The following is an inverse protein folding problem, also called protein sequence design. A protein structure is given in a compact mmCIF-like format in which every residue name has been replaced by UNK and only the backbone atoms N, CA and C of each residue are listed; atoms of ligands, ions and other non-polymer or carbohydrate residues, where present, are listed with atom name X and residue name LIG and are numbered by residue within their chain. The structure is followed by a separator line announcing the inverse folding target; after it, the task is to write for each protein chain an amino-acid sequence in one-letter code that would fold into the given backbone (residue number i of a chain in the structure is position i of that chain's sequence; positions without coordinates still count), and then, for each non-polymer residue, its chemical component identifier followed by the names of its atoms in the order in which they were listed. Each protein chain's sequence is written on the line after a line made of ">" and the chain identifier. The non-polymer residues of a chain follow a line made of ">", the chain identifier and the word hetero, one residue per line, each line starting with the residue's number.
data_IF_045453025921
#
_entry.id   IF_045453025921
#
_cell.length_a   1.000
_cell.length_b   1.000
_cell.length_c   1.000
_cell.angle_alpha   90.00
_cell.angle_beta   90.00
_cell.angle_gamma   90.00
#
_symmetry.space_group_name_H-M   'P 1'
#
loop_
_entity.id
_entity.type
_entity.pdbx_description
1 polymer ?
#
# COMPACT_ATOMS: atom_id res chain seq x y z
N UNK A 1 79.12 -35.22 8.04
CA UNK A 1 77.41 -35.34 8.59
C UNK A 1 77.34 -33.98 9.27
N UNK A 2 76.60 -33.39 8.79
CA UNK A 2 75.67 -32.34 8.63
C UNK A 2 75.19 -31.89 7.43
N UNK A 3 74.02 -32.44 6.78
CA UNK A 3 73.05 -31.78 5.77
C UNK A 3 71.63 -32.33 5.92
N UNK A 4 70.65 -31.07 5.74
CA UNK A 4 69.41 -31.15 6.04
C UNK A 4 68.91 -30.22 7.27
N UNK A 5 68.74 -28.83 6.33
CA UNK A 5 67.86 -27.93 7.13
C UNK A 5 67.47 -26.66 6.06
N UNK A 6 67.34 -26.86 4.61
CA UNK A 6 67.12 -25.79 4.25
C UNK A 6 66.09 -25.96 3.15
N UNK A 7 65.03 -26.52 3.14
CA UNK A 7 63.62 -26.36 2.04
C UNK A 7 62.87 -26.35 2.85
N UNK A 8 62.13 -25.94 4.10
CA UNK A 8 60.79 -25.78 4.23
C UNK A 8 59.99 -24.16 4.68
N UNK A 9 60.48 -23.62 3.76
CA UNK A 9 59.87 -22.45 4.27
C UNK A 9 60.02 -21.40 3.13
N UNK A 10 59.77 -21.46 1.80
CA UNK A 10 59.32 -21.38 0.62
C UNK A 10 57.93 -22.09 0.19
N UNK A 11 57.12 -22.39 1.21
CA UNK A 11 55.83 -23.10 0.49
C UNK A 11 54.83 -22.46 1.46
N UNK A 12 54.90 -21.82 2.13
CA UNK A 12 53.61 -21.11 2.66
C UNK A 12 53.33 -19.54 2.30
N UNK A 13 54.25 -18.66 1.48
CA UNK A 13 53.78 -17.71 1.20
C UNK A 13 53.29 -17.26 0.11
N UNK A 14 52.92 -18.44 -0.75
CA UNK A 14 52.37 -18.64 -1.76
C UNK A 14 50.67 -18.47 -1.94
N UNK A 15 50.35 -19.26 -1.02
CA UNK A 15 49.10 -19.50 -0.18
C UNK A 15 48.14 -19.11 0.28
N UNK A 16 48.90 -17.47 0.37
CA UNK A 16 48.42 -16.47 1.58
C UNK A 16 47.98 -15.06 0.67
N UNK A 17 48.75 -15.25 -0.47
CA UNK A 17 48.52 -14.09 -1.47
C UNK A 17 47.23 -14.50 -2.87
N UNK A 18 46.79 -15.60 -2.71
CA UNK A 18 45.42 -16.18 -3.05
C UNK A 18 44.26 -16.11 -3.05
N UNK A 19 43.69 -15.51 -1.44
CA UNK A 19 42.75 -15.71 -0.79
C UNK A 19 42.22 -14.33 -0.67
N UNK A 20 43.02 -13.31 -0.45
CA UNK A 20 42.81 -12.22 -0.80
C UNK A 20 42.37 -11.02 -2.50
N UNK A 21 41.63 -11.83 -3.05
CA UNK A 21 41.56 -11.44 -4.48
C UNK A 21 40.00 -12.12 -4.71
N UNK A 22 39.32 -12.88 -4.17
CA UNK A 22 38.36 -12.87 -4.12
C UNK A 22 37.00 -12.53 -3.09
N UNK A 23 37.71 -11.53 -2.15
CA UNK A 23 36.78 -10.25 -1.72
C UNK A 23 36.61 -9.35 -2.72
N UNK A 24 36.22 -9.57 -3.54
CA UNK A 24 35.13 -8.97 -4.77
C UNK A 24 33.92 -8.75 -4.05
N UNK A 25 33.52 -8.03 -3.57
CA UNK A 25 32.74 -7.05 -3.29
C UNK A 25 31.24 -8.00 -3.80
N UNK A 26 30.41 -9.11 -2.91
CA UNK A 26 29.22 -9.23 -3.23
C UNK A 26 28.39 -7.96 -2.46
N UNK A 27 28.65 -6.88 -3.81
CA UNK A 27 28.17 -5.50 -3.58
C UNK A 27 26.73 -5.53 -3.93
N UNK A 28 26.20 -6.07 -2.83
CA UNK A 28 24.37 -6.47 -2.79
C UNK A 28 23.65 -6.22 -4.22
N UNK A 29 23.49 -7.68 -4.41
CA UNK A 29 22.65 -7.73 -5.69
C UNK A 29 21.44 -7.29 -5.27
N UNK A 30 20.95 -6.06 -4.81
CA UNK A 30 19.83 -5.35 -4.79
C UNK A 30 18.91 -6.21 -5.46
N UNK A 31 17.85 -7.19 -5.09
CA UNK A 31 16.75 -7.77 -5.24
C UNK A 31 15.73 -6.65 -5.66
N UNK A 32 15.25 -7.27 -6.77
CA UNK A 32 13.97 -6.55 -6.98
C UNK A 32 12.58 -6.90 -6.62
N UNK A 33 11.79 -6.23 -5.55
CA UNK A 33 10.66 -6.66 -4.95
C UNK A 33 9.78 -7.09 -5.15
N UNK A 34 9.48 -8.50 -4.57
CA UNK A 34 8.07 -8.67 -5.27
C UNK A 34 6.98 -7.61 -4.98
N UNK A 35 6.46 -7.00 -6.22
CA UNK A 35 5.42 -6.49 -6.12
C UNK A 35 3.96 -6.98 -5.83
N UNK A 36 3.03 -6.45 -5.15
CA UNK A 36 1.83 -7.50 -4.49
C UNK A 36 0.61 -6.17 -5.46
N UNK A 37 -0.31 -7.07 -6.03
CA UNK A 37 -1.36 -6.25 -6.83
C UNK A 37 -2.23 -6.87 -6.00
N UNK A 38 -3.40 -5.71 -5.28
CA UNK A 38 -4.55 -5.87 -4.94
C UNK A 38 -5.57 -4.94 -5.73
N UNK A 39 -6.38 -5.92 -6.85
CA UNK A 39 -7.14 -4.99 -7.49
C UNK A 39 -8.39 -5.92 -7.56
N UNK A 40 -9.77 -5.62 -7.32
CA UNK A 40 -11.00 -6.10 -7.70
C UNK A 40 -11.25 -6.11 -9.34
N UNK A 41 -12.35 -7.13 -9.30
CA UNK A 41 -13.17 -6.24 -10.94
C UNK A 41 -13.50 -5.29 -11.02
N UNK A 42 -14.10 -4.15 -9.94
CA UNK A 42 -14.35 -2.89 -9.27
C UNK A 42 -14.08 -2.30 -7.77
N UNK A 43 -14.44 -1.17 -7.91
CA UNK A 43 -13.95 -0.33 -6.36
C UNK A 43 -14.70 -1.09 -5.83
N UNK A 44 -15.80 -2.05 -5.85
CA UNK A 44 -16.34 -2.32 -4.52
C UNK A 44 -15.81 -3.73 -4.09
N UNK A 45 -15.31 -4.26 -5.00
CA UNK A 45 -14.17 -5.87 -4.76
C UNK A 45 -12.92 -5.46 -4.63
N UNK A 46 -12.32 -4.52 -4.82
CA UNK A 46 -11.24 -3.37 -4.66
C UNK A 46 -11.18 -3.42 -3.25
N UNK A 47 -11.93 -2.74 -2.43
CA UNK A 47 -12.39 -2.38 -1.11
C UNK A 47 -12.36 -3.36 0.17
N UNK A 48 -12.99 -4.98 -0.59
CA UNK A 48 -13.21 -5.62 0.07
C UNK A 48 -11.72 -6.50 -0.27
N UNK A 49 -11.18 -7.08 -0.74
CA UNK A 49 -9.78 -7.44 -0.74
C UNK A 49 -8.78 -6.72 -0.11
N UNK A 50 -8.68 -5.29 -0.13
CA UNK A 50 -8.26 -4.87 1.15
C UNK A 50 -8.73 -4.67 2.44
N UNK A 51 -9.90 -4.76 2.96
CA UNK A 51 -10.74 -5.48 4.23
C UNK A 51 -10.33 -6.69 4.12
N UNK A 52 -10.16 -7.81 3.58
CA UNK A 52 -9.85 -9.05 4.01
C UNK A 52 -8.37 -9.75 4.11
N UNK A 53 -7.65 -8.46 3.81
CA UNK A 53 -6.09 -9.01 4.46
C UNK A 53 -6.10 -8.84 5.67
N UNK A 54 -7.02 -8.61 6.90
CA UNK A 54 -7.50 -7.92 8.43
C UNK A 54 -8.15 -8.37 8.93
N UNK A 55 -7.88 -8.93 10.32
CA UNK A 55 -9.35 -9.38 11.05
C UNK A 55 -10.30 -8.38 11.94
N UNK A 56 -11.67 -8.13 11.67
CA UNK A 56 -11.94 -6.95 11.99
C UNK A 56 -13.82 -7.66 12.48
N UNK A 57 -14.51 -6.60 13.22
CA UNK A 57 -15.69 -7.05 13.74
C UNK A 57 -16.46 -6.24 13.70
N UNK A 58 -15.62 -4.77 13.07
CA UNK A 58 -16.52 -3.16 12.79
C UNK A 58 -15.99 -2.69 11.31
N UNK A 59 -16.90 -2.53 10.54
CA UNK A 59 -16.66 -1.68 9.39
C UNK A 59 -17.05 -0.23 9.18
N UNK A 60 -16.58 0.91 8.41
CA UNK A 60 -16.94 2.06 7.81
C UNK A 60 -17.72 1.49 6.28
N UNK A 61 -18.91 1.87 6.39
CA UNK A 61 -19.58 2.00 5.15
C UNK A 61 -19.75 3.61 4.22
N UNK A 62 -19.21 3.74 3.20
CA UNK A 62 -19.47 5.11 2.50
C UNK A 62 -19.72 4.92 1.03
N UNK A 63 -20.74 5.81 0.59
CA UNK A 63 -21.19 5.69 -0.70
C UNK A 63 -19.92 6.74 -1.86
N UNK A 64 -19.65 6.13 -2.87
CA UNK A 64 -18.47 7.27 -3.57
C UNK A 64 -19.09 7.16 -4.80
N UNK A 65 -20.15 6.75 -5.59
CA UNK A 65 -20.78 6.80 -6.78
C UNK A 65 -21.14 8.11 -7.46
N UNK A 66 -21.11 9.00 -6.85
CA UNK A 66 -21.52 10.49 -6.85
C UNK A 66 -20.15 11.01 -6.21
N UNK A 67 -19.72 11.23 -5.59
CA UNK A 67 -18.91 11.81 -4.92
C UNK A 67 -17.99 11.10 -3.42
N UNK A 68 -16.89 11.45 -3.60
CA UNK A 68 -16.07 10.85 -2.50
C UNK A 68 -15.68 11.65 -1.22
N UNK A 69 -16.94 12.83 -1.31
CA UNK A 69 -16.81 13.79 0.07
C UNK A 69 -16.96 13.59 0.98
N UNK A 70 -17.76 12.24 1.61
CA UNK A 70 -18.24 11.85 3.28
C UNK A 70 -16.65 10.78 3.48
N UNK A 71 -16.45 10.51 2.22
CA UNK A 71 -14.99 9.53 2.76
C UNK A 71 -14.25 10.34 2.85
N UNK A 72 -13.65 11.35 2.76
CA UNK A 72 -12.33 12.13 3.00
C UNK A 72 -12.21 11.99 4.25
N UNK A 73 -13.13 12.03 5.20
CA UNK A 73 -12.38 12.06 6.67
C UNK A 73 -12.79 10.72 7.41
N UNK A 74 -13.29 9.31 7.07
CA UNK A 74 -13.46 8.53 7.25
C UNK A 74 -12.03 7.67 7.88
N UNK A 75 -10.97 7.97 7.02
CA UNK A 75 -9.64 7.08 7.78
C UNK A 75 -9.15 7.54 8.99
N UNK A 76 -9.55 8.81 9.78
CA UNK A 76 -9.07 8.53 10.99
C UNK A 76 -9.99 7.66 12.05
N UNK A 77 -11.23 7.82 11.80
CA UNK A 77 -12.24 6.89 12.32
C UNK A 77 -11.85 5.01 12.09
N UNK A 78 -11.51 5.08 11.03
CA UNK A 78 -10.86 3.29 10.68
C UNK A 78 -9.94 3.21 11.41
N UNK A 79 -8.68 4.01 11.60
CA UNK A 79 -7.91 3.16 12.52
C UNK A 79 -8.41 3.31 13.95
N UNK A 80 -9.29 4.50 14.43
CA UNK A 80 -9.71 4.39 15.31
C UNK A 80 -10.52 3.63 16.23
N UNK A 81 -11.37 3.05 14.95
CA UNK A 81 -12.16 2.26 15.36
C UNK A 81 -11.38 0.10 15.29
N UNK A 82 -10.57 0.57 14.37
CA UNK A 82 -10.22 -0.67 13.94
C UNK A 82 -10.77 -1.88 12.69
N UNK A 83 -11.65 -0.38 12.07
CA UNK A 83 -12.30 -0.55 10.78
C UNK A 83 -11.98 -0.55 9.12
N UNK A 84 -11.87 -1.65 8.37
CA UNK A 84 -11.82 -1.11 6.73
C UNK A 84 -12.92 -0.56 6.42
N UNK A 85 -12.95 0.37 5.69
CA UNK A 85 -13.28 0.82 4.92
C UNK A 85 -14.35 0.06 3.60
N UNK A 86 -15.72 -0.41 3.93
CA UNK A 86 -16.23 -1.12 2.15
C UNK A 86 -16.97 0.06 1.60
N UNK A 87 -17.35 0.02 0.15
CA UNK A 87 -17.99 0.77 -0.43
C UNK A 87 -19.84 0.57 -0.52
N UNK A 88 -20.91 1.00 -0.83
CA UNK A 88 -22.00 0.83 -1.20
C UNK A 88 -22.68 1.69 -2.01
N UNK A 89 -23.21 1.51 -3.03
CA UNK A 89 -24.14 2.41 -3.54
C UNK A 89 -25.29 3.13 -3.08
N UNK A 90 -26.07 4.21 -3.41
CA UNK A 90 -26.86 4.74 -2.67
C UNK A 90 -28.42 4.32 -2.66
N UNK A 91 -29.05 3.05 -2.46
CA UNK A 91 -30.00 2.42 -2.78
C UNK A 91 -30.11 0.96 -2.47
N UNK A 92 -28.84 0.29 -2.46
CA UNK A 92 -28.34 -0.93 -2.77
C UNK A 92 -26.61 -1.24 -2.17
N UNK A 93 -26.69 -2.06 -1.87
CA UNK A 93 -25.18 -2.65 -1.07
C UNK A 93 -24.93 -3.79 -2.38
N UNK A 94 -23.68 -3.55 -2.96
CA UNK A 94 -23.06 -4.35 -3.79
C UNK A 94 -22.95 -5.85 -2.98
N UNK A 95 -22.74 -6.80 -4.04
CA UNK A 95 -22.36 -8.40 -3.56
C UNK A 95 -21.21 -8.29 -2.61
N UNK A 96 -20.13 -8.17 -3.57
CA UNK A 96 -18.89 -7.84 -3.05
C UNK A 96 -18.63 -7.46 -1.47
N UNK A 97 -19.45 -6.03 -1.21
CA UNK A 97 -19.30 -5.48 0.41
C UNK A 97 -20.69 -6.48 0.89
N UNK A 98 -21.63 -7.21 0.96
CA UNK A 98 -22.81 -8.12 1.58
C UNK A 98 -21.67 -9.50 1.83
N UNK A 99 -21.10 -9.91 1.30
CA UNK A 99 -20.00 -11.19 1.24
C UNK A 99 -19.80 -10.83 2.76
N UNK A 100 -19.03 -9.59 3.09
CA UNK A 100 -18.28 -9.41 4.01
C UNK A 100 -19.00 -8.59 5.37
N UNK A 101 -20.19 -8.98 5.12
CA UNK A 101 -21.19 -7.97 6.39
C UNK A 101 -21.35 -9.18 7.41
N UNK A 102 -21.34 -10.47 7.09
CA UNK A 102 -21.65 -11.71 7.77
C UNK A 102 -20.98 -11.75 9.19
N UNK A 103 -19.77 -10.97 9.96
CA UNK A 103 -18.97 -10.89 10.95
C UNK A 103 -18.92 -9.89 12.00
N UNK A 104 -19.85 -8.62 10.94
CA UNK A 104 -19.86 -7.43 11.50
C UNK A 104 -20.76 -7.24 12.31
N UNK A 105 -20.24 -6.50 13.98
CA UNK A 105 -21.27 -6.32 15.06
C UNK A 105 -21.42 -4.88 14.93
N UNK A 106 -21.16 -4.00 14.32
CA UNK A 106 -20.79 -2.68 14.68
C UNK A 106 -20.50 -2.02 12.75
N UNK A 107 -21.60 -1.05 12.04
CA UNK A 107 -21.13 -0.52 10.93
C UNK A 107 -20.94 1.64 11.13
N UNK A 108 -20.21 1.62 10.99
CA UNK A 108 -20.42 2.87 10.68
C UNK A 108 -20.97 3.51 9.29
N UNK A 109 -21.80 4.54 9.23
CA UNK A 109 -22.46 4.33 7.50
C UNK A 109 -22.40 6.46 7.79
N UNK A 110 -20.99 6.62 6.67
CA UNK A 110 -21.19 7.84 6.99
C UNK A 110 -21.52 8.66 5.96
N UNK A 111 -22.50 9.51 6.05
CA UNK A 111 -22.92 10.33 5.00
C UNK A 111 -24.82 10.40 5.03
N UNK A 112 -25.10 11.42 5.14
CA UNK A 112 -26.59 11.82 5.03
C UNK A 112 -27.37 10.73 3.97
N UNK A 113 -28.96 10.50 3.83
CA UNK A 113 -29.58 10.11 3.32
C UNK A 113 -29.86 10.08 2.29
N UNK A 114 -29.38 10.91 1.57
CA UNK A 114 -29.07 11.72 0.10
C UNK A 114 -28.19 11.29 -0.56
N UNK A 115 -27.07 10.69 0.26
CA UNK A 115 -25.75 9.84 -0.22
C UNK A 115 -26.05 8.23 -0.01
N UNK A 116 -26.53 7.75 0.68
CA UNK A 116 -26.92 6.52 1.68
C UNK A 116 -28.48 5.95 2.04
N UNK A 117 -29.20 5.82 0.97
CA UNK A 117 -30.76 5.67 1.50
C UNK A 117 -31.09 5.12 3.14
N UNK A 118 -32.01 5.43 3.22
CA UNK A 118 -32.26 4.42 4.70
C UNK A 118 -33.15 2.97 4.25
N UNK A 119 -32.76 2.54 2.65
CA UNK A 119 -33.13 1.20 2.51
C UNK A 119 -32.20 0.68 2.93
N UNK A 120 -30.72 1.40 2.60
CA UNK A 120 -29.13 0.46 2.90
C UNK A 120 -29.25 0.03 4.05
N UNK A 121 -29.56 1.22 5.40
CA UNK A 121 -29.60 1.19 6.36
C UNK A 121 -30.44 0.35 7.09
N UNK A 122 -31.77 0.00 6.53
CA UNK A 122 -32.66 -1.03 7.05
C UNK A 122 -31.85 -2.22 7.05
N UNK A 123 -31.61 -2.48 5.65
CA UNK A 123 -30.53 -4.13 5.47
C UNK A 123 -29.52 -4.01 6.01
N UNK A 124 -28.87 -3.16 6.60
CA UNK A 124 -27.93 -3.57 7.67
C UNK A 124 -28.32 -4.07 9.02
N UNK A 125 -29.34 -3.36 9.36
CA UNK A 125 -30.10 -3.45 10.16
C UNK A 125 -31.19 -4.66 10.75
N UNK A 126 -31.45 -5.35 9.68
CA UNK A 126 -32.24 -6.16 9.73
C UNK A 126 -31.67 -7.76 9.50
N UNK A 127 -29.89 -7.49 9.29
CA UNK A 127 -28.62 -8.42 9.81
C UNK A 127 -28.24 -8.28 11.20
N UNK A 128 -29.27 -7.68 12.26
CA UNK A 128 -28.85 -7.50 13.05
C UNK A 128 -27.59 -6.67 13.76
N UNK A 129 -27.17 -6.23 12.76
CA UNK A 129 -25.92 -5.24 12.68
C UNK A 129 -26.23 -3.98 13.21
N UNK A 130 -25.54 -3.36 14.41
CA UNK A 130 -25.50 -2.12 15.23
C UNK A 130 -25.01 -0.82 14.23
N UNK A 131 -26.07 -0.66 13.83
CA UNK A 131 -25.64 1.24 12.40
C UNK A 131 -25.75 1.80 13.36
N UNK A 132 -24.69 3.14 13.06
CA UNK A 132 -24.41 4.33 13.66
C UNK A 132 -24.09 4.96 12.20
N UNK A 133 -24.50 6.06 12.14
CA UNK A 133 -24.96 7.09 11.09
C UNK A 133 -24.48 8.15 11.41
N UNK A 134 -23.50 8.29 11.00
CA UNK A 134 -22.47 10.07 10.67
C UNK A 134 -23.00 10.62 9.69
N UNK A 135 -23.87 11.36 10.33
CA UNK A 135 -23.98 12.92 8.73
C UNK A 135 -24.09 14.66 9.34
N UNK A 136 -24.02 15.15 8.44
CA UNK A 136 -24.29 16.49 8.73
C UNK A 136 -25.05 17.03 7.68
N UNK A 137 -25.10 18.70 7.78
CA UNK A 137 -26.00 19.41 7.08
C UNK A 137 -24.93 19.67 5.70
N UNK A 138 -23.56 19.27 5.68
CA UNK A 138 -22.75 19.01 4.38
C UNK A 138 -21.55 18.35 4.81
N UNK A 139 -21.15 18.36 4.18
CA UNK A 139 -19.17 17.62 4.06
C UNK A 139 -18.40 18.41 4.99
N UNK A 140 -18.39 19.21 5.61
CA UNK A 140 -17.95 19.73 6.54
C UNK A 140 -18.05 20.12 7.72
N UNK A 141 -19.52 20.28 8.05
CA UNK A 141 -20.09 19.32 9.18
C UNK A 141 -20.36 17.98 9.48
N UNK A 142 -20.26 16.64 7.88
CA UNK A 142 -20.25 15.35 8.53
C UNK A 142 -18.93 15.30 9.07
N UNK A 143 -17.43 15.67 8.50
CA UNK A 143 -16.55 15.25 9.11
C UNK A 143 -16.15 16.00 10.32
N UNK A 144 -16.79 16.65 11.22
CA UNK A 144 -16.59 17.31 12.38
C UNK A 144 -17.10 16.23 13.64
N UNK A 145 -18.68 15.99 12.67
CA UNK A 145 -19.48 14.58 13.70
C UNK A 145 -18.13 13.24 13.50
N UNK A 146 -17.87 12.98 12.19
CA UNK A 146 -16.71 12.11 11.93
C UNK A 146 -15.30 12.52 13.29
N UNK A 147 -14.93 13.57 13.53
CA UNK A 147 -13.66 13.97 14.61
C UNK A 147 -14.46 13.84 16.02
N UNK A 148 -16.24 14.15 15.73
CA UNK A 148 -16.46 13.70 17.63
C UNK A 148 -16.75 12.45 17.71
N UNK A 149 -16.70 11.49 16.91
CA UNK A 149 -17.01 10.11 17.07
C UNK A 149 -15.46 9.55 17.51
N UNK A 150 -14.14 9.76 16.80
CA UNK A 150 -13.29 9.78 17.40
C UNK A 150 -12.92 10.10 18.44
N UNK A 151 -13.19 11.10 18.81
CA UNK A 151 -13.30 11.57 20.04
C UNK A 151 -14.02 10.79 21.46
N UNK A 152 -14.79 10.52 21.28
CA UNK A 152 -15.86 9.32 21.64
C UNK A 152 -14.58 8.03 22.03
N UNK A 153 -14.16 7.51 21.14
CA UNK A 153 -13.42 6.44 20.98
C UNK A 153 -11.78 6.48 21.80
N UNK A 154 -11.42 7.73 21.87
CA UNK A 154 -10.18 8.20 21.67
C UNK A 154 -9.60 9.60 22.20
N UNK A 155 -8.51 9.47 23.40
CA UNK A 155 -8.36 11.07 23.11
C UNK A 155 -7.74 11.48 21.80
N UNK A 156 -8.36 12.43 21.45
CA UNK A 156 -7.83 13.45 20.20
C UNK A 156 -6.10 14.16 20.77
N UNK A 157 -5.14 13.78 19.52
CA UNK A 157 -3.70 14.43 20.29
C UNK A 157 -3.39 15.31 18.80
N UNK A 158 -3.78 14.86 18.09
CA UNK A 158 -3.67 15.77 16.25
C UNK A 158 -4.86 15.85 15.61
N UNK A 159 -4.98 16.87 15.20
CA UNK A 159 -5.94 17.43 13.61
C UNK A 159 -5.35 18.01 12.52
N UNK A 160 -5.97 17.49 11.50
CA UNK A 160 -5.85 17.32 10.59
C UNK A 160 -6.86 17.90 9.72
N UNK A 161 -6.41 19.12 9.05
CA UNK A 161 -7.18 20.60 8.23
C UNK A 161 -6.75 20.19 6.49
N UNK A 162 -8.02 19.81 6.00
CA UNK A 162 -7.89 20.13 4.72
C UNK A 162 -9.15 20.98 4.06
N UNK A 163 -8.79 21.34 2.83
CA UNK A 163 -10.27 22.27 2.58
C UNK A 163 -11.06 21.24 1.42
N UNK A 164 -12.45 21.31 1.85
CA UNK A 164 -13.18 20.31 1.43
C UNK A 164 -13.42 20.34 0.05
N UNK A 165 -13.64 21.68 -0.82
CA UNK A 165 -13.84 22.23 -2.26
C UNK A 165 -12.40 21.70 -3.12
N UNK A 166 -11.41 22.28 -2.53
CA UNK A 166 -10.30 22.52 -3.19
C UNK A 166 -8.57 21.37 -2.63
N UNK A 167 -9.07 20.05 -1.58
CA UNK A 167 -8.27 19.78 -1.42
C UNK A 167 -8.72 18.47 -1.15
N UNK A 168 -9.39 17.54 -2.21
CA UNK A 168 -9.98 16.34 -2.12
C UNK A 168 -8.46 15.69 -1.92
N UNK A 169 -7.86 15.74 -2.88
CA UNK A 169 -6.31 15.12 -3.24
C UNK A 169 -5.61 14.95 -1.89
N UNK A 170 -5.05 16.06 -0.79
CA UNK A 170 -4.66 16.49 0.30
C UNK A 170 -5.30 15.72 1.30
N UNK A 171 -6.77 15.18 1.17
CA UNK A 171 -7.51 14.87 2.32
C UNK A 171 -7.08 13.30 2.38
N UNK A 172 -7.02 12.61 0.78
CA UNK A 172 -6.77 11.30 0.55
C UNK A 172 -5.42 11.19 0.97
N UNK A 173 -4.36 12.25 0.40
CA UNK A 173 -2.38 12.12 1.04
C UNK A 173 -2.52 11.98 2.02
N UNK A 174 -3.45 12.73 3.03
CA UNK A 174 -3.39 12.55 4.92
C UNK A 174 -3.93 11.44 5.59
N UNK A 175 -4.98 10.34 4.83
CA UNK A 175 -6.02 9.70 5.48
C UNK A 175 -4.77 8.80 5.36
N UNK A 176 -3.57 8.42 5.19
CA UNK A 176 -3.07 7.16 5.68
C UNK A 176 -2.33 7.43 7.10
N UNK A 177 -2.06 8.58 7.40
CA UNK A 177 -1.48 9.55 8.60
C UNK A 177 -2.42 9.43 9.59
N UNK A 178 -3.81 9.95 9.14
CA UNK A 178 -4.75 9.94 10.02
C UNK A 178 -5.53 8.20 10.52
N UNK A 179 -5.55 7.54 9.92
CA UNK A 179 -5.66 6.03 9.99
C UNK A 179 -4.16 5.45 11.20
N UNK A 180 -3.03 5.32 10.96
CA UNK A 180 -1.98 5.05 11.77
C UNK A 180 -2.09 6.10 12.97
N UNK A 181 -1.99 7.26 13.16
CA UNK A 181 -2.17 7.93 14.41
C UNK A 181 -3.57 7.84 14.95
N UNK A 182 -4.74 7.80 14.58
CA UNK A 182 -6.37 7.53 14.75
C UNK A 182 -6.39 8.54 14.95
N UNK A 183 -6.20 9.42 14.19
CA UNK A 183 -6.20 11.61 14.98
C UNK A 183 -7.41 11.58 13.62
N UNK A 184 -8.42 12.84 13.79
CA UNK A 184 -9.38 12.72 12.54
C UNK A 184 -8.69 13.68 11.39
N UNK A 185 -9.46 13.50 10.34
CA UNK A 185 -9.20 14.82 8.99
C UNK A 185 -10.57 15.28 9.63
N UNK A 186 -10.42 16.72 9.41
CA UNK A 186 -11.21 17.81 9.63
C UNK A 186 -11.64 18.90 8.32
N UNK A 187 -12.52 18.57 7.46
CA UNK A 187 -13.02 19.41 6.13
C UNK A 187 -13.16 20.78 6.44
N UNK A 188 -12.42 21.75 6.03
CA UNK A 188 -12.90 23.13 6.32
C UNK A 188 -12.95 23.80 5.16
N UNK A 189 -13.83 25.16 4.85
CA UNK A 189 -13.43 25.76 3.43
C UNK A 189 -12.43 26.52 3.44
N UNK A 190 -10.98 26.48 3.95
CA UNK A 190 -9.70 27.06 3.87
C UNK A 190 -9.62 28.35 4.50
N UNK A 191 -10.79 28.84 5.10
CA UNK A 191 -10.46 30.32 5.86
C UNK A 191 -10.54 30.28 7.39
N UNK A 192 -11.70 29.43 7.65
CA UNK A 192 -12.25 29.06 9.08
C UNK A 192 -12.26 27.36 9.96
N UNK A 193 -12.87 27.18 11.03
CA UNK A 193 -12.90 25.98 11.62
C UNK A 193 -14.00 26.37 12.83
N UNK A 194 -15.42 25.81 13.15
CA UNK A 194 -16.63 26.26 14.26
C UNK A 194 -15.79 25.54 15.47
N UNK A 195 -14.47 25.12 15.68
CA UNK A 195 -13.69 25.08 17.58
C UNK A 195 -12.32 25.17 17.47
N UNK A 196 -11.98 25.52 19.05
CA UNK A 196 -10.34 25.86 19.41
C UNK A 196 -9.93 24.41 19.51
N UNK A 197 -8.78 24.80 18.50
CA UNK A 197 -7.63 23.31 18.49
C UNK A 197 -6.78 23.74 19.67
N UNK A 198 -6.60 24.58 20.79
CA UNK A 198 -6.10 24.98 21.96
C UNK A 198 -5.42 23.56 22.59
N UNK A 199 -4.20 23.27 22.88
CA UNK A 199 -3.65 22.16 23.27
C UNK A 199 -3.96 20.65 22.45
N UNK A 200 -4.65 20.82 21.51
CA UNK A 200 -4.01 19.83 20.18
C UNK A 200 -3.02 20.41 19.11
N UNK A 201 -2.24 18.91 18.68
CA UNK A 201 -1.33 19.84 17.70
C UNK A 201 -2.29 20.13 16.09
N UNK A 202 -1.66 20.55 15.77
CA UNK A 202 -3.22 20.86 14.52
C UNK A 202 -1.99 20.92 13.00
N UNK A 203 -2.28 20.80 12.01
CA UNK A 203 -1.49 20.25 10.68
C UNK A 203 -2.42 21.07 9.61
N UNK A 204 -2.27 21.98 8.75
CA UNK A 204 -2.86 22.60 7.48
C UNK A 204 -2.22 21.66 6.33
N UNK A 205 -2.97 20.81 6.00
CA UNK A 205 -2.36 20.23 4.54
C UNK A 205 -2.91 20.68 3.36
N UNK A 206 -1.76 21.46 2.47
CA UNK A 206 -1.96 21.70 1.44
C UNK A 206 -1.56 23.38 1.28
N UNK A 207 -1.48 23.65 0.20
CA UNK A 207 -0.72 24.99 -0.32
C UNK A 207 -1.90 26.50 0.28
N UNK A 208 -1.23 27.41 0.56
CA UNK A 208 -1.88 28.66 0.31
C UNK A 208 -2.95 28.95 -0.24
N UNK A 209 -3.32 28.44 -1.38
CA UNK A 209 -4.56 28.30 -2.25
C UNK A 209 -5.35 28.02 -1.59
N UNK A 210 -5.43 26.68 -0.78
CA UNK A 210 -6.34 25.43 -0.11
C UNK A 210 -6.65 26.20 0.80
N UNK A 211 -5.60 26.25 1.71
CA UNK A 211 -5.87 26.86 3.40
C UNK A 211 -5.16 27.91 3.43
N UNK A 212 -5.84 29.35 3.87
CA UNK A 212 -5.23 30.20 3.83
C UNK A 212 -4.14 30.66 5.19
N UNK A 213 -3.12 31.38 5.35
CA UNK A 213 -2.20 31.73 6.38
C UNK A 213 -2.77 32.19 7.55
N UNK A 214 -4.40 32.89 7.57
CA UNK A 214 -4.99 32.98 8.51
C UNK A 214 -5.42 32.45 9.46
N UNK A 215 -5.97 31.03 8.60
CA UNK A 215 -6.55 30.26 9.20
C UNK A 215 -5.04 28.82 10.20
N UNK A 216 -4.22 28.92 9.35
CA UNK A 216 -2.91 28.64 10.06
C UNK A 216 -2.38 28.82 10.64
N UNK A 217 -2.60 30.55 10.91
CA UNK A 217 -2.26 31.16 12.42
C UNK A 217 -3.12 30.99 13.48
N UNK A 218 -4.38 30.66 12.73
CA UNK A 218 -5.45 31.39 14.22
C UNK A 218 -5.13 29.64 14.83
N UNK A 219 -4.76 29.28 14.24
CA UNK A 219 -5.21 27.39 15.01
C UNK A 219 -3.81 27.34 15.36
N UNK A 220 -2.64 27.70 15.30
CA UNK A 220 -1.13 27.25 15.33
C UNK A 220 -0.67 26.50 14.36
N UNK A 221 -0.91 26.01 13.19
CA UNK A 221 -1.29 24.99 12.51
C UNK A 221 0.41 25.33 12.01
N UNK A 222 1.04 23.49 11.93
CA UNK A 222 2.24 23.13 11.20
C UNK A 222 1.35 23.03 9.39
N UNK A 223 1.80 23.81 8.62
CA UNK A 223 1.95 23.63 7.09
C UNK A 223 2.38 22.44 6.41
N UNK A 224 2.08 21.62 5.91
CA UNK A 224 2.11 20.64 4.76
C UNK A 224 1.94 20.70 3.48
N UNK A 225 2.26 21.69 2.68
CA UNK A 225 2.10 21.76 1.03
C UNK A 225 2.89 21.36 0.15
N UNK A 226 3.20 21.14 -0.84
CA UNK A 226 3.66 20.93 -2.24
C UNK A 226 3.45 22.25 -3.10
N UNK A 227 4.35 22.41 -4.23
CA UNK A 227 4.07 22.99 -5.24
C UNK A 227 2.51 22.38 -5.98
N UNK A 228 2.41 21.31 -6.40
CA UNK A 228 1.66 20.27 -6.05
C UNK A 228 0.78 19.14 -5.53
N UNK A 229 -0.07 18.54 -5.78
CA UNK A 229 -1.02 17.56 -5.13
C UNK A 229 -0.14 16.39 -4.67
N UNK A 230 0.68 16.44 -5.51
CA UNK A 230 1.69 14.96 -5.56
C UNK A 230 3.08 15.29 -4.60
N UNK A 231 3.92 16.31 -4.78
CA UNK A 231 4.92 17.36 -3.70
C UNK A 231 4.50 17.22 -2.56
N UNK A 232 2.80 17.66 -2.50
CA UNK A 232 1.89 17.90 -1.12
C UNK A 232 2.42 15.98 -0.30
N UNK A 233 1.73 15.12 -1.11
CA UNK A 233 1.86 13.77 -1.05
C UNK A 233 3.54 13.30 -0.45
N UNK A 234 4.18 13.67 -0.82
CA UNK A 234 5.45 13.04 -0.90
C UNK A 234 6.15 13.96 0.52
N UNK A 235 5.44 15.59 0.81
CA UNK A 235 6.04 16.03 1.71
C UNK A 235 5.18 15.44 2.87
N UNK A 236 3.63 14.64 2.91
CA UNK A 236 3.40 14.29 3.92
C UNK A 236 3.97 13.01 4.32
N UNK A 237 4.32 11.91 3.38
CA UNK A 237 5.02 10.51 3.44
C UNK A 237 6.47 11.47 4.08
N UNK A 238 7.16 12.00 3.63
CA UNK A 238 8.39 12.31 4.53
C UNK A 238 8.64 13.14 5.94
N UNK A 239 7.34 13.36 6.42
CA UNK A 239 7.14 14.67 7.45
C UNK A 239 6.46 13.08 8.77
N UNK A 240 5.64 11.76 8.03
CA UNK A 240 5.02 11.46 9.03
C UNK A 240 5.61 9.49 8.71
N UNK A 241 6.36 9.20 7.84
CA UNK A 241 6.75 8.53 7.72
C UNK A 241 8.91 7.77 7.69
N UNK A 242 9.23 8.78 8.27
CA UNK A 242 10.97 9.17 8.33
C UNK A 242 11.44 7.90 8.66
N UNK A 243 10.96 7.36 9.84
CA UNK A 243 11.34 5.68 10.56
C UNK A 243 11.06 5.04 9.30
N UNK A 244 10.13 4.66 9.07
CA UNK A 244 9.85 3.82 7.89
C UNK A 244 10.74 3.45 6.47
N UNK A 245 11.02 4.45 6.06
CA UNK A 245 11.77 5.66 5.49
C UNK A 245 13.17 4.72 5.17
N UNK A 246 13.55 4.67 6.13
CA UNK A 246 15.21 4.68 6.56
C UNK A 246 15.55 2.91 5.79
N UNK A 247 14.15 2.34 5.91
CA UNK A 247 14.37 0.74 5.83
C UNK A 247 12.86 0.26 5.28
N UNK A 248 12.43 1.12 3.93
CA UNK A 248 11.32 0.85 3.92
C UNK A 248 11.01 -0.44 2.92
N UNK A 249 10.42 -0.89 4.25
CA UNK A 249 9.42 -2.55 3.33
C UNK A 249 8.66 -2.51 2.54
N UNK A 250 7.49 -1.65 3.00
CA UNK A 250 6.41 -1.72 2.21
C UNK A 250 5.77 -0.56 2.28
N UNK A 251 5.35 0.34 0.98
CA UNK A 251 4.77 1.09 0.50
C UNK A 251 3.60 0.85 -0.40
N UNK A 252 2.43 1.43 -0.11
CA UNK A 252 1.57 1.28 -0.84
C UNK A 252 1.50 2.10 -2.42
N UNK A 253 1.63 1.70 -3.76
CA UNK A 253 1.39 2.57 -4.79
C UNK A 253 -0.08 2.76 -5.36
N UNK A 254 -0.63 3.88 -5.77
CA UNK A 254 -2.11 4.36 -6.05
C UNK A 254 -2.03 5.26 -6.84
N UNK A 255 -2.84 5.07 -8.52
CA UNK A 255 -2.60 5.69 -9.36
C UNK A 255 -3.28 7.13 -8.68
N UNK A 256 -2.99 8.68 -9.29
CA UNK A 256 -3.21 9.78 -8.55
C UNK A 256 -4.43 10.12 -8.86
N UNK A 257 -5.06 9.30 -10.11
CA UNK A 257 -6.52 9.66 -10.96
C UNK A 257 -7.02 8.82 -10.09
N UNK A 258 -7.02 7.89 -9.25
CA UNK A 258 -7.78 7.17 -8.34
C UNK A 258 -7.82 7.38 -6.97
N UNK A 259 -8.82 8.31 -6.91
CA UNK A 259 -8.85 8.57 -5.44
C UNK A 259 -9.78 7.57 -4.52
N UNK A 260 -10.20 6.78 -4.70
CA UNK A 260 -10.99 5.66 -4.15
C UNK A 260 -10.05 5.13 -3.75
N UNK A 261 -9.07 4.15 -4.53
CA UNK A 261 -8.16 3.04 -4.22
C UNK A 261 -7.04 3.96 -3.44
N UNK A 262 -7.06 4.94 -3.61
CA UNK A 262 -5.84 5.69 -2.62
C UNK A 262 -6.75 5.92 -1.16
N UNK A 263 -7.91 6.42 -0.79
CA UNK A 263 -8.40 6.31 0.40
C UNK A 263 -8.60 4.81 0.95
N UNK A 264 -9.12 3.74 0.19
CA UNK A 264 -8.96 2.57 0.82
C UNK A 264 -7.60 1.48 0.83
N UNK A 265 -6.84 2.07 0.30
CA UNK A 265 -5.08 1.99 0.45
C UNK A 265 -4.80 2.22 2.05
N UNK A 266 -5.41 3.60 2.50
CA UNK A 266 -5.30 4.07 4.10
C UNK A 266 -5.59 3.21 5.34
N UNK A 267 -6.28 2.09 4.74
CA UNK A 267 -7.18 1.10 5.97
C UNK A 267 -5.87 -0.39 5.74
N UNK A 268 -5.09 -0.44 4.82
CA UNK A 268 -4.05 -1.67 4.54
C UNK A 268 -3.41 -2.21 5.46
N UNK A 269 -2.28 -1.03 6.22
CA UNK A 269 -1.43 -1.30 7.24
C UNK A 269 -1.39 -0.04 8.19
N UNK A 270 -0.93 0.38 9.33
CA UNK A 270 -0.83 1.55 9.66
C UNK A 270 0.52 2.36 9.50
N UNK A 271 1.75 1.52 9.04
CA UNK A 271 2.96 1.32 9.02
C UNK A 271 3.40 1.42 7.53
N UNK A 272 2.31 1.35 6.73
CA UNK A 272 2.75 1.53 4.84
C UNK A 272 2.10 3.11 4.31
N UNK A 273 3.37 3.71 4.15
CA UNK A 273 2.77 5.08 3.06
C UNK A 273 1.71 4.67 2.45
N UNK A 274 1.35 5.65 1.75
CA UNK A 274 0.71 5.85 0.39
C UNK A 274 0.98 6.69 -0.77
N UNK A 275 1.73 6.56 -1.62
CA UNK A 275 2.15 7.20 -2.71
C UNK A 275 1.31 6.83 -3.70
N UNK A 276 1.05 8.40 -3.95
CA UNK A 276 0.36 8.99 -5.05
C UNK A 276 1.49 9.23 -6.46
N UNK A 277 1.23 8.30 -7.31
CA UNK A 277 1.80 8.12 -8.90
C UNK A 277 1.50 8.48 -9.71
N UNK A 278 1.80 9.39 -10.88
CA UNK A 278 0.98 9.63 -12.27
C UNK A 278 2.64 9.74 -13.46
N UNK A 279 2.43 9.89 -14.52
CA UNK A 279 3.65 9.70 -15.68
C UNK A 279 4.94 10.57 -15.27
N UNK A 280 4.87 11.79 -14.59
CA UNK A 280 5.20 13.08 -14.25
C UNK A 280 5.97 13.03 -12.59
N UNK A 281 5.57 12.34 -11.50
CA UNK A 281 6.51 12.79 -10.44
C UNK A 281 7.52 11.74 -10.29
N UNK A 282 8.43 12.55 -9.32
CA UNK A 282 9.41 11.68 -9.01
C UNK A 282 9.01 10.19 -8.62
N UNK A 283 9.90 8.96 -8.65
CA UNK A 283 9.13 7.63 -8.10
C UNK A 283 10.08 7.09 -7.25
N UNK A 284 11.36 8.07 -6.99
CA UNK A 284 12.43 7.97 -5.91
C UNK A 284 12.50 6.79 -4.20
N UNK A 285 11.17 7.23 -3.75
CA UNK A 285 10.23 6.96 -2.68
C UNK A 285 10.36 5.13 -2.99
N UNK A 286 9.48 4.91 -3.77
CA UNK A 286 8.57 3.43 -4.15
C UNK A 286 9.97 2.61 -4.76
N UNK A 287 10.93 2.95 -5.47
CA UNK A 287 12.41 2.39 -5.76
C UNK A 287 12.99 1.86 -5.06
N UNK A 288 13.12 2.36 -3.69
CA UNK A 288 13.89 2.18 -2.50
C UNK A 288 13.30 0.87 -1.59
N UNK A 289 11.45 0.87 -1.96
CA UNK A 289 10.88 0.02 -1.33
C UNK A 289 11.38 -1.44 -1.19
N UNK A 290 11.19 -2.58 -0.37
CA UNK A 290 11.42 -3.96 -0.54
C UNK A 290 10.14 -4.76 -1.08
N UNK A 291 8.96 -3.98 -0.93
CA UNK A 291 7.96 -4.80 -0.88
C UNK A 291 6.74 -3.95 -1.31
N UNK A 292 6.89 -3.29 -2.57
CA UNK A 292 5.74 -2.06 -2.93
C UNK A 292 4.08 -3.06 -2.82
N UNK A 293 3.29 -2.18 -2.63
CA UNK A 293 1.81 -3.27 -3.22
C UNK A 293 1.25 -2.13 -3.85
N UNK A 294 1.01 -2.45 -4.74
CA UNK A 294 0.26 -1.69 -6.02
C UNK A 294 -1.61 -1.99 -5.89
N UNK A 295 -2.18 -1.04 -5.90
CA UNK A 295 -3.86 -0.74 -5.32
C UNK A 295 -4.32 -0.23 -6.79
N UNK A 296 -5.08 -0.46 -7.08
CA UNK A 296 -6.12 -0.97 -8.20
C UNK A 296 -5.40 -1.12 -9.38
N UNK A 297 -6.13 -0.09 -10.45
CA UNK A 297 -5.48 -0.35 -11.64
C UNK A 297 -4.43 0.93 -12.22
N UNK A 298 -3.36 1.26 -12.40
CA UNK A 298 -1.78 1.74 -12.76
C UNK A 298 -1.64 1.46 -14.12
N UNK A 299 -1.65 2.10 -14.96
CA UNK A 299 -1.06 2.23 -15.99
C UNK A 299 0.51 1.50 -16.49
N UNK A 300 0.84 0.65 -17.37
CA UNK A 300 2.24 0.00 -16.55
C UNK A 300 3.33 1.07 -17.07
N UNK A 301 3.54 1.82 -18.19
CA UNK A 301 4.05 2.86 -18.33
C UNK A 301 5.12 3.79 -16.63
N UNK A 302 3.63 3.71 -16.02
CA UNK A 302 3.95 4.45 -14.21
C UNK A 302 4.69 3.36 -13.81
N UNK A 303 3.97 2.02 -13.96
CA UNK A 303 4.45 0.51 -12.68
C UNK A 303 5.55 0.42 -13.26
N UNK A 304 6.10 1.21 -14.34
CA UNK A 304 7.67 0.85 -15.20
C UNK A 304 8.66 1.70 -14.12
N UNK A 305 8.08 2.73 -13.96
CA UNK A 305 9.33 3.56 -12.98
C UNK A 305 8.91 2.95 -11.75
N UNK A 306 8.22 2.93 -11.17
CA UNK A 306 8.17 2.80 -10.08
C UNK A 306 8.82 1.31 -9.44
N UNK A 307 8.89 0.22 -10.26
CA UNK A 307 8.91 -0.89 -10.02
C UNK A 307 10.94 -1.47 -10.66
N UNK A 308 10.98 -0.92 -11.80
CA UNK A 308 12.19 -1.10 -12.41
C UNK A 308 13.41 -0.31 -12.03
N UNK A 309 14.11 0.07 -11.56
CA UNK A 309 15.24 0.52 -11.54
C UNK A 309 15.98 0.42 -12.59
N UNK A 310 16.44 1.16 -13.39
CA UNK A 310 17.57 1.42 -14.04
C UNK A 310 18.63 0.63 -14.39
N UNK A 311 19.43 -0.12 -13.28
CA UNK A 311 20.30 -0.98 -13.46
C UNK A 311 19.73 -1.79 -13.21
N UNK A 312 18.91 -2.78 -13.23
CA UNK A 312 18.24 -4.37 -13.24
C UNK A 312 18.02 -4.36 -14.39
N UNK A 313 17.84 -4.01 -15.48
CA UNK A 313 17.47 -4.25 -16.43
C UNK A 313 18.74 -4.88 -17.44
N UNK A 314 19.30 -5.85 -17.91
CA UNK A 314 19.96 -6.41 -18.52
C UNK A 314 19.53 -7.25 -19.91
N UNK A 315 20.83 -6.61 -20.87
CA UNK A 315 20.32 -6.65 -22.42
C UNK A 315 19.27 -5.85 -22.80
N UNK A 316 18.35 -6.85 -23.76
CA UNK A 316 17.08 -6.31 -24.58
C UNK A 316 15.96 -5.97 -23.46
N UNK A 317 16.13 -6.42 -22.26
CA UNK A 317 14.47 -6.30 -21.76
C UNK A 317 14.41 -4.90 -21.17
N UNK A 318 13.12 -4.55 -21.87
CA UNK A 318 12.64 -3.21 -21.24
C UNK A 318 11.78 -3.11 -20.38
N UNK A 319 12.00 -2.51 -19.50
CA UNK A 319 10.64 -2.54 -17.94
C UNK A 319 9.25 -2.88 -19.02
N UNK A 320 8.49 -2.31 -19.75
CA UNK A 320 7.29 -1.87 -20.34
C UNK A 320 7.09 -3.86 -20.63
N UNK A 321 7.92 -4.49 -20.69
CA UNK A 321 7.78 -5.63 -21.41
C UNK A 321 7.65 -7.01 -19.88
N UNK A 322 8.06 -6.56 -18.62
CA UNK A 322 8.12 -7.26 -17.54
C UNK A 322 6.53 -6.79 -16.57
N UNK A 323 6.09 -5.20 -16.94
CA UNK A 323 4.81 -5.04 -16.54
C UNK A 323 3.94 -5.76 -17.35
N UNK A 324 3.74 -5.79 -18.66
CA UNK A 324 2.80 -6.41 -19.92
C UNK A 324 3.57 -7.92 -19.18
N UNK A 325 4.33 -8.80 -18.98
CA UNK A 325 4.08 -9.90 -18.32
C UNK A 325 3.50 -10.33 -16.99
N UNK A 326 3.68 -9.60 -16.09
CA UNK A 326 2.93 -8.93 -14.35
C UNK A 326 1.53 -9.34 -14.80
N UNK A 327 1.17 -8.13 -15.78
CA UNK A 327 0.07 -8.05 -16.42
C UNK A 327 -0.65 -9.25 -16.59
N UNK A 328 -0.06 -10.36 -18.18
CA UNK A 328 -0.58 -11.26 -18.14
C UNK A 328 -0.83 -12.26 -16.95
N UNK A 329 0.01 -12.95 -16.27
CA UNK A 329 0.03 -13.42 -14.43
C UNK A 329 -1.16 -13.06 -14.01
N UNK A 330 -1.46 -11.39 -13.59
CA UNK A 330 -3.02 -11.01 -13.04
C UNK A 330 -4.21 -11.78 -13.75
N UNK A 331 -4.07 -11.44 -14.90
CA UNK A 331 -5.13 -12.49 -16.05
C UNK A 331 -5.78 -13.42 -16.05
N UNK A 332 -4.41 -14.00 -16.17
CA UNK A 332 -4.03 -15.90 -16.17
C UNK A 332 -4.72 -16.55 -14.68
N UNK A 333 -4.32 -16.09 -13.28
CA UNK A 333 -4.65 -16.39 -12.16
C UNK A 333 -5.58 -16.13 -11.65
N UNK A 334 -6.29 -14.91 -12.27
CA UNK A 334 -7.58 -13.78 -11.75
C UNK A 334 -7.66 -13.80 -9.76
N UNK A 335 -8.83 -14.30 -9.75
CA UNK A 335 -8.59 -13.53 -7.40
C UNK A 335 -7.42 -14.40 -6.81
N UNK A 336 -7.16 -15.03 -7.35
CA UNK A 336 -5.77 -16.61 -6.67
C UNK A 336 -4.94 -15.65 -6.74
N UNK A 337 -4.57 -14.65 -7.87
CA UNK A 337 -3.01 -13.28 -8.39
C UNK A 337 -3.21 -13.16 -6.79
N UNK A 338 -3.79 -12.44 -5.94
CA UNK A 338 -3.80 -11.42 -5.06
C UNK A 338 -3.43 -12.62 -3.52
N UNK A 339 -3.14 -13.61 -3.69
CA UNK A 339 -2.98 -14.67 -3.06
C UNK A 339 -1.44 -14.70 -2.91
N UNK A 340 -0.50 -14.11 -3.93
CA UNK A 340 1.20 -13.91 -3.97
C UNK A 340 1.76 -13.07 -4.39
N UNK A 341 2.91 -12.94 -4.38
CA UNK A 341 3.90 -12.01 -4.91
C UNK A 341 4.23 -12.67 -6.32
N UNK A 342 4.55 -11.98 -7.23
CA UNK A 342 5.70 -12.33 -8.40
C UNK A 342 6.76 -11.54 -8.49
N UNK A 343 7.73 -12.45 -8.81
CA UNK A 343 9.28 -11.86 -8.73
C UNK A 343 10.00 -12.45 -10.16
N UNK A 344 9.79 -11.38 -10.97
CA UNK A 344 11.15 -11.43 -12.44
C UNK A 344 12.28 -12.08 -11.49
N UNK A 345 12.80 -12.88 -12.80
CA UNK A 345 13.88 -13.73 -12.54
C UNK A 345 15.32 -13.09 -13.61
N UNK A 346 16.03 -12.21 -12.60
CA UNK A 346 16.88 -11.52 -13.43
C UNK A 346 18.22 -12.27 -14.10
N UNK A 347 18.11 -13.58 -13.89
CA UNK A 347 19.08 -14.72 -13.96
C UNK A 347 20.16 -14.92 -12.87
N UNK A 348 19.11 -14.43 -11.50
CA UNK A 348 20.36 -14.45 -9.99
C UNK A 348 20.49 -16.18 -10.19
N UNK A 349 21.84 -16.44 -9.44
CA UNK A 349 22.08 -17.84 -9.26
C UNK A 349 21.70 -18.68 -8.25
N UNK A 350 21.05 -17.36 -6.97
CA UNK A 350 19.90 -18.17 -5.98
C UNK A 350 18.84 -18.70 -6.77
N UNK A 351 18.60 -18.66 -7.95
CA UNK A 351 17.25 -19.00 -8.13
C UNK A 351 17.27 -20.16 -9.03
N UNK A 352 16.52 -21.13 -9.04
CA UNK A 352 16.36 -22.34 -10.21
C UNK A 352 16.53 -22.41 -11.41
N UNK A 353 16.98 -22.20 -12.46
CA UNK A 353 16.24 -21.51 -13.76
C UNK A 353 15.81 -22.78 -14.40
N UNK A 354 14.41 -22.44 -15.22
CA UNK A 354 13.68 -22.88 -15.75
C UNK A 354 14.75 -23.46 -17.31
N UNK A 355 14.48 -24.41 -17.49
CA UNK A 355 15.04 -25.27 -18.94
C UNK A 355 14.33 -26.25 -19.81
N UNK A 356 14.88 -26.19 -21.07
CA UNK A 356 14.21 -27.34 -21.67
C UNK A 356 12.76 -26.02 -22.45
N UNK A 357 12.87 -24.89 -22.32
CA UNK A 357 11.90 -23.64 -22.66
C UNK A 357 12.38 -23.15 -24.52
N UNK A 358 11.47 -23.34 -25.20
CA UNK A 358 12.25 -23.43 -26.87
C UNK A 358 11.23 -22.27 -27.22
N UNK A 359 10.69 -21.43 -26.06
CA UNK A 359 10.40 -20.06 -26.85
C UNK A 359 10.87 -18.73 -25.68
N UNK A 360 10.90 -17.55 -26.58
CA UNK A 360 11.45 -16.17 -25.50
C UNK A 360 10.22 -16.24 -24.47
N UNK A 361 11.17 -16.13 -23.16
CA UNK A 361 10.23 -16.18 -22.08
C UNK A 361 10.93 -15.43 -20.55
N UNK A 362 9.87 -14.55 -20.13
CA UNK A 362 9.75 -13.99 -18.66
C UNK A 362 10.00 -15.25 -17.99
N UNK A 363 10.83 -14.98 -16.57
CA UNK A 363 10.37 -16.47 -15.71
C UNK A 363 10.21 -15.30 -14.21
N UNK A 364 9.00 -15.89 -13.55
CA UNK A 364 8.42 -15.24 -12.32
C UNK A 364 8.86 -16.36 -10.98
N UNK A 365 8.74 -16.08 -10.10
CA UNK A 365 9.24 -17.02 -8.79
C UNK A 365 7.82 -16.40 -7.95
N UNK A 366 7.16 -17.29 -8.08
CA UNK A 366 5.62 -17.18 -6.68
C UNK A 366 6.00 -17.42 -5.57
N UNK A 367 5.86 -15.93 -4.68
CA UNK A 367 5.62 -16.17 -3.29
C UNK A 367 4.61 -16.08 -2.85
N UNK A 368 4.39 -16.88 -2.04
CA UNK A 368 3.27 -17.29 -0.93
C UNK A 368 3.18 -16.09 0.27
N UNK A 369 2.02 -15.14 -0.22
CA UNK A 369 1.63 -14.19 1.30
C UNK A 369 1.37 -14.60 2.57
N UNK A 370 0.82 -16.24 2.52
CA UNK A 370 -0.05 -16.61 3.83
C UNK A 370 1.02 -16.76 4.53
N UNK A 371 2.07 -17.18 4.61
CA UNK A 371 3.16 -17.12 5.32
C UNK A 371 3.74 -15.42 6.56
N UNK A 372 3.58 -14.92 5.67
CA UNK A 372 4.15 -13.90 6.72
C UNK A 372 3.13 -14.07 7.63
N UNK A 373 3.44 -13.75 8.70
CA UNK A 373 2.89 -13.81 10.04
C UNK A 373 3.12 -13.34 10.29
N UNK A 374 1.98 -11.82 10.92
CA UNK A 374 2.12 -10.69 12.08
C UNK A 374 2.21 -11.43 13.29
N UNK A 375 3.47 -11.71 13.80
CA UNK A 375 3.58 -11.63 15.52
C UNK A 375 3.07 -10.76 16.22
N UNK A 376 1.65 -11.17 16.49
CA UNK A 376 0.61 -9.43 17.55
C UNK A 376 1.06 -9.95 18.53
N UNK A 377 2.07 -10.58 18.97
CA UNK A 377 2.86 -10.92 20.71
C UNK A 377 3.83 -9.63 21.32
N UNK A 378 3.93 -8.83 20.91
CA UNK A 378 4.79 -7.74 21.32
C UNK A 378 3.96 -6.57 22.15
N UNK A 379 3.05 -6.59 23.07
CA UNK A 379 2.86 -5.45 23.93
C UNK A 379 3.46 -4.33 24.02
N UNK A 380 5.31 -4.90 24.22
CA UNK A 380 5.90 -3.89 24.34
C UNK A 380 7.22 -2.56 23.05
N UNK A 381 6.34 -2.56 22.12
CA UNK A 381 6.62 -1.53 21.43
C UNK A 381 7.99 -1.08 20.63
N UNK A 382 8.64 -2.69 21.49
CA UNK A 382 9.86 -3.02 20.18
C UNK A 382 9.89 -3.95 19.20
N UNK A 383 9.46 -3.86 18.08
CA UNK A 383 9.11 -4.61 16.69
C UNK A 383 10.24 -4.65 16.68
N UNK A 384 11.50 -5.56 16.79
CA UNK A 384 11.94 -6.24 16.40
C UNK A 384 12.26 -7.29 15.61
N UNK A 385 12.31 -7.10 14.37
CA UNK A 385 11.99 -7.46 12.70
C UNK A 385 13.48 -8.09 13.11
N UNK A 386 13.01 -9.42 13.65
CA UNK A 386 14.20 -10.65 13.24
C UNK A 386 13.90 -11.12 12.17
N UNK A 387 14.98 -10.84 11.00
CA UNK A 387 14.65 -11.50 9.64
C UNK A 387 14.87 -12.93 10.01
N UNK A 388 13.87 -13.70 9.70
CA UNK A 388 14.32 -15.12 9.80
C UNK A 388 13.76 -15.14 8.19
N UNK A 389 14.93 -15.58 7.73
CA UNK A 389 14.86 -15.90 5.99
C UNK A 389 13.65 -17.01 5.61
N UNK A 390 13.27 -18.22 6.74
CA UNK A 390 12.24 -18.80 6.60
C UNK A 390 10.61 -18.50 6.61
N UNK A 391 10.50 -17.39 6.67
CA UNK A 391 9.18 -16.72 6.52
C UNK A 391 8.87 -16.58 5.29
N UNK A 392 9.37 -16.33 3.90
CA UNK A 392 9.44 -16.33 2.72
C UNK A 392 9.30 -17.56 2.50
N UNK A 393 8.26 -18.08 1.69
CA UNK A 393 8.17 -19.62 0.85
C UNK A 393 8.10 -19.12 -0.83
N UNK A 394 8.99 -19.86 -1.51
CA UNK A 394 9.04 -19.60 -3.01
C UNK A 394 7.66 -21.09 -3.22
N UNK A 395 6.58 -20.80 -3.92
CA UNK A 395 5.63 -21.88 -3.99
C UNK A 395 5.70 -22.32 -5.58
N UNK A 396 6.35 -21.75 -6.14
CA UNK A 396 6.28 -22.32 -8.03
C UNK A 396 7.15 -21.27 -8.57
N UNK A 397 6.63 -22.00 -10.09
CA UNK A 397 7.65 -20.65 -10.96
C UNK A 397 6.65 -20.50 -12.03
N UNK A 398 6.74 -19.18 -12.41
CA UNK A 398 5.87 -18.80 -13.85
C UNK A 398 6.70 -18.66 -14.78
N UNK A 399 6.45 -19.00 -16.13
CA UNK A 399 6.88 -18.55 -17.61
C UNK A 399 5.84 -18.03 -18.20
N UNK A 400 6.06 -16.60 -18.46
CA UNK A 400 5.40 -15.92 -19.69
C UNK A 400 6.37 -15.84 -21.02
N UNK A 401 5.25 -16.07 -21.95
CA UNK A 401 6.59 -15.97 -23.47
C UNK A 401 6.04 -15.10 -23.69
N UNK A 402 7.27 -13.82 -24.16
CA UNK A 402 7.36 -12.71 -24.51
C UNK A 402 6.87 -12.01 -25.55
N UNK A 403 6.29 -12.90 -26.34
CA UNK A 403 5.70 -12.53 -28.05
C UNK A 403 4.17 -12.69 -28.05
N UNK A 404 3.71 -13.70 -26.89
CA UNK A 404 2.16 -14.28 -26.98
C UNK A 404 1.49 -13.65 -25.63
N UNK A 405 2.54 -13.44 -24.63
CA UNK A 405 1.65 -13.46 -23.64
C UNK A 405 0.99 -14.93 -22.80
N UNK A 406 1.33 -15.49 -23.18
CA UNK A 406 0.41 -16.94 -22.31
C UNK A 406 2.06 -17.14 -21.56
N UNK A 407 0.52 -17.76 -20.30
CA UNK A 407 1.08 -17.91 -19.06
C UNK A 407 1.37 -19.21 -18.47
N UNK A 408 2.29 -20.21 -18.57
CA UNK A 408 2.53 -20.97 -17.89
C UNK A 408 3.00 -21.38 -16.34
N UNK A 409 2.57 -22.31 -15.70
CA UNK A 409 3.13 -22.98 -14.50
C UNK A 409 4.42 -24.05 -15.07
N UNK A 410 5.38 -23.63 -14.37
CA UNK A 410 6.62 -24.56 -14.54
C UNK A 410 6.56 -25.52 -13.15
N UNK A 411 6.69 -26.93 -13.86
CA UNK A 411 7.45 -28.11 -12.44
C UNK A 411 8.70 -28.48 -12.90
N UNK A 412 9.64 -27.66 -12.00
CA UNK A 412 11.17 -28.21 -11.64
C UNK A 412 11.49 -30.05 -11.98
N UNK A 413 10.52 -30.59 -11.04
CA UNK A 413 10.05 -31.92 -10.64
C UNK A 413 10.02 -32.59 -12.09
N UNK A 414 9.22 -32.38 -13.10
CA UNK A 414 8.82 -33.01 -13.98
C UNK A 414 9.84 -32.33 -15.71
N UNK A 415 10.29 -30.88 -15.26
CA UNK A 415 10.53 -30.24 -16.22
C UNK A 415 9.59 -30.06 -17.33
N UNK A 416 8.06 -29.46 -16.84
CA UNK A 416 7.09 -29.58 -17.76
C UNK A 416 6.24 -28.21 -17.84
N UNK A 417 6.03 -27.66 -18.74
CA UNK A 417 5.14 -26.62 -18.80
C UNK A 417 3.73 -27.06 -18.66
N UNK A 418 2.81 -26.55 -17.87
CA UNK A 418 1.47 -26.62 -18.09
C UNK A 418 0.73 -24.82 -17.80
N UNK A 419 -0.08 -24.48 -19.41
CA UNK A 419 -0.75 -23.22 -19.67
C UNK A 419 -1.81 -23.17 -18.88
N UNK A 420 -1.75 -21.61 -18.04
CA UNK A 420 -2.95 -21.43 -17.10
C UNK A 420 -4.01 -20.23 -17.63
#
# INVERSE_FOLDING_TARGET
>A
MKFKRKVLTLGIIASVVMSSTLLVSAKELKFRPPAHRIQGANKYETAGLIADRRKYTQAIIINTDKSLVDGLSASGLAGASNSPILLTKQNSIPNSTLKRLDKLKKIYLIGGVNSISKNVENILKNKKIKVIRIEGKDRIDTSYNVAKEISNLKKVDEVYLTNAYQGEVDSISISPVAAKYKNPVVLTNGKNIPFKTDGVKTYAIGGTASINDSLVNSTKATRIGGVDRLDTNEKIIKHFYKDELKHPNQICIVSSDNLIDALLSSTIHKEYPVFLVNETNDKSLVTSANFPIIIGDIKNEILDQCLTPDYMLTGNTKRSDISKALDAIYKAKGSKAHEYCYTYNYGNSRYKKAENIDFPHYEFEIISVKNVKQDESSTDGSDTYTDKEDSIKTVGTLIVNSETLEVYEYSFDTQKLTKI
#
